data_IF_821428818770
#
_entry.id   IF_821428818770
#
_cell.length_a   1.000
_cell.length_b   1.000
_cell.length_c   1.000
_cell.angle_alpha   90.00
_cell.angle_beta   90.00
_cell.angle_gamma   90.00
#
_symmetry.space_group_name_H-M   'P 1'
#
loop_
_entity.id
_entity.type
_entity.pdbx_description
1 polymer ?
#
# COMPACT_ATOMS: atom_id res chain seq x y z
N UNK A 1 -15.42 -18.97 24.56
CA UNK A 1 -13.68 -18.04 24.27
C UNK A 1 -13.04 -18.49 22.66
N UNK A 2 -12.27 -17.48 22.26
CA UNK A 2 -11.58 -17.97 21.25
C UNK A 2 -10.64 -19.29 21.48
N UNK A 3 -9.76 -19.02 22.72
CA UNK A 3 -8.59 -20.06 23.30
C UNK A 3 -9.39 -21.41 23.64
N UNK A 4 -10.52 -21.37 23.88
CA UNK A 4 -11.16 -22.66 24.19
C UNK A 4 -11.62 -23.40 23.18
N UNK A 5 -12.04 -22.60 22.05
CA UNK A 5 -12.07 -23.40 21.03
C UNK A 5 -11.15 -24.09 19.86
N UNK A 6 -10.02 -22.80 20.13
CA UNK A 6 -8.58 -23.08 19.50
C UNK A 6 -8.15 -24.55 19.93
N UNK A 7 -8.59 -24.93 21.38
CA UNK A 7 -7.45 -25.77 21.91
C UNK A 7 -7.87 -26.93 21.17
N UNK A 8 -9.28 -27.07 20.44
CA UNK A 8 -9.41 -28.41 20.33
C UNK A 8 -8.55 -28.49 18.25
N UNK A 9 -7.96 -27.34 17.98
CA UNK A 9 -6.88 -28.02 16.89
C UNK A 9 -5.65 -27.64 17.13
N UNK A 10 -5.45 -27.69 18.40
CA UNK A 10 -3.74 -28.54 19.10
C UNK A 10 -3.29 -29.54 18.46
N UNK A 11 -2.16 -29.67 17.64
CA UNK A 11 -1.70 -30.88 16.96
C UNK A 11 -0.19 -30.52 16.69
N UNK A 12 0.62 -31.10 17.65
CA UNK A 12 2.25 -30.57 18.03
C UNK A 12 2.58 -31.48 16.55
N UNK A 13 2.10 -32.81 15.74
CA UNK A 13 3.03 -32.87 14.84
C UNK A 13 2.80 -32.31 13.23
N UNK A 14 1.87 -31.62 13.49
CA UNK A 14 1.21 -30.58 12.29
C UNK A 14 1.71 -29.18 12.57
N UNK A 15 2.67 -29.05 13.61
CA UNK A 15 2.75 -27.44 13.99
C UNK A 15 2.29 -26.84 14.43
N UNK A 16 1.25 -27.45 15.34
CA UNK A 16 0.06 -26.22 16.28
C UNK A 16 0.29 -26.88 17.49
N UNK A 17 1.37 -26.43 18.57
CA UNK A 17 1.99 -27.08 19.76
C UNK A 17 0.88 -26.61 20.74
N UNK A 18 0.15 -25.16 20.71
CA UNK A 18 -0.86 -24.83 21.66
C UNK A 18 -1.94 -23.94 21.10
N UNK A 19 -2.58 -23.43 21.41
CA UNK A 19 -4.19 -22.64 21.73
C UNK A 19 -3.75 -21.33 20.92
N UNK A 20 -2.77 -20.89 21.18
CA UNK A 20 -2.09 -19.24 20.64
C UNK A 20 -1.84 -19.71 19.46
N UNK A 21 -0.86 -20.83 19.12
CA UNK A 21 -0.79 -21.01 17.43
C UNK A 21 -1.56 -21.52 16.98
N UNK A 22 -2.99 -21.97 17.15
CA UNK A 22 -3.69 -22.58 16.62
C UNK A 22 -4.67 -20.77 16.12
N UNK A 23 -4.99 -20.27 17.23
CA UNK A 23 -5.47 -18.48 17.06
C UNK A 23 -4.35 -17.85 15.63
N UNK A 24 -3.59 -18.45 16.32
CA UNK A 24 -2.12 -17.34 15.29
C UNK A 24 -2.79 -17.84 13.87
N UNK A 25 -2.53 -19.07 13.77
CA UNK A 25 -3.01 -19.88 12.06
C UNK A 25 -4.00 -19.38 11.75
N UNK A 26 -5.32 -19.63 12.59
CA UNK A 26 -6.66 -19.09 12.17
C UNK A 26 -7.03 -17.75 11.45
N UNK A 27 -6.14 -16.62 12.47
CA UNK A 27 -6.16 -15.60 12.08
C UNK A 27 -5.34 -14.98 10.89
N UNK A 28 -4.20 -16.03 10.41
CA UNK A 28 -3.22 -15.96 8.86
C UNK A 28 -4.40 -16.04 7.73
N UNK A 29 -5.56 -17.49 8.33
CA UNK A 29 -6.48 -17.53 7.22
C UNK A 29 -7.26 -17.06 6.90
N UNK A 30 -7.77 -16.12 8.13
CA UNK A 30 -9.15 -15.05 8.02
C UNK A 30 -8.38 -13.47 7.19
N UNK A 31 -6.47 -13.62 7.49
CA UNK A 31 -6.54 -12.31 7.00
C UNK A 31 -6.21 -12.61 5.70
N UNK A 32 -5.73 -13.50 4.76
CA UNK A 32 -5.36 -13.85 3.42
C UNK A 32 -7.23 -13.49 2.70
N UNK A 33 -7.94 -14.32 3.37
CA UNK A 33 -9.83 -14.67 2.72
C UNK A 33 -9.96 -12.99 2.78
N UNK A 34 -9.85 -12.34 3.77
CA UNK A 34 -10.17 -10.63 3.73
C UNK A 34 -9.53 -9.87 2.47
N UNK A 35 -7.85 -10.52 2.77
CA UNK A 35 -7.19 -9.55 1.60
C UNK A 35 -7.53 -10.13 0.13
N UNK A 36 -8.36 -10.98 -0.21
CA UNK A 36 -8.74 -11.71 -0.80
C UNK A 36 -10.46 -11.01 -1.67
N UNK A 37 -10.89 -10.42 -0.65
CA UNK A 37 -12.31 -10.19 -0.90
C UNK A 37 -12.60 -8.87 -2.03
N UNK A 38 -13.14 -9.12 -2.88
CA UNK A 38 -13.47 -8.96 -4.41
C UNK A 38 -13.69 -7.21 -4.11
N UNK A 39 -15.12 -7.37 -3.04
CA UNK A 39 -15.68 -5.99 -2.70
C UNK A 39 -14.77 -5.24 -2.12
N UNK A 40 -14.47 -5.66 -0.86
CA UNK A 40 -13.17 -5.16 -0.11
C UNK A 40 -11.90 -4.66 -0.71
N UNK A 41 -11.56 -5.03 -1.56
CA UNK A 41 -10.61 -4.81 -2.35
C UNK A 41 -10.73 -3.62 -3.47
N UNK A 42 -11.98 -3.30 -4.11
CA UNK A 42 -12.53 -2.67 -5.00
C UNK A 42 -12.67 -1.16 -4.04
N UNK A 43 -13.19 -1.18 -2.62
CA UNK A 43 -13.71 0.05 -2.11
C UNK A 43 -12.14 0.26 -1.75
N UNK A 44 -11.40 0.12 -1.11
CA UNK A 44 -9.99 0.28 -0.36
C UNK A 44 -9.44 0.99 -1.78
N UNK A 45 -9.77 0.60 -2.62
CA UNK A 45 -8.78 0.72 -4.34
C UNK A 45 -9.50 1.91 -4.87
N UNK A 46 -10.65 2.49 -4.56
CA UNK A 46 -11.01 3.45 -4.68
C UNK A 46 -10.78 4.66 -3.70
N UNK A 47 -10.76 4.52 -2.73
CA UNK A 47 -10.04 4.94 -1.33
C UNK A 47 -8.38 5.26 -1.43
N UNK A 48 -7.56 4.65 -2.18
CA UNK A 48 -6.16 4.57 -2.36
C UNK A 48 -6.22 5.40 -3.84
N UNK A 49 -7.01 5.63 -4.95
CA UNK A 49 -7.06 5.94 -6.06
C UNK A 49 -7.44 7.86 -5.67
N UNK A 50 -8.31 7.88 -4.76
CA UNK A 50 -8.88 9.23 -4.63
C UNK A 50 -7.85 9.96 -3.27
N UNK A 51 -7.30 9.50 -2.41
CA UNK A 51 -6.98 9.69 -1.05
C UNK A 51 -5.30 9.37 -1.01
N UNK A 52 -4.72 8.45 -2.35
CA UNK A 52 -3.90 8.62 -2.12
C UNK A 52 -2.36 9.53 -1.84
N UNK A 53 -1.88 9.48 -0.93
CA UNK A 53 -0.35 10.26 -1.03
C UNK A 53 0.62 10.09 -1.41
N UNK A 54 1.40 10.96 -2.25
CA UNK A 54 2.60 10.28 -2.64
C UNK A 54 3.69 11.10 -2.05
N UNK A 55 4.83 10.03 -1.10
CA UNK A 55 5.58 10.90 -0.26
C UNK A 55 6.73 10.55 -0.51
N UNK A 56 7.61 11.41 -0.58
CA UNK A 56 9.14 11.14 -1.17
C UNK A 56 10.01 11.18 -0.09
N UNK A 57 11.51 10.72 0.38
CA UNK A 57 11.86 11.44 1.06
C UNK A 57 13.30 10.56 0.75
N UNK A 58 14.47 11.11 0.84
CA UNK A 58 15.75 10.76 0.35
C UNK A 58 16.40 9.69 1.51
N UNK A 59 16.64 8.86 0.61
CA UNK A 59 17.78 7.45 1.01
C UNK A 59 18.61 7.97 2.00
N UNK A 60 18.32 7.56 3.74
CA UNK A 60 19.37 8.41 4.40
C UNK A 60 21.12 7.52 4.10
N UNK A 61 21.46 8.71 3.91
CA UNK A 61 23.15 8.75 3.79
C UNK A 61 23.75 9.07 2.31
N UNK A 62 21.99 9.43 1.91
CA UNK A 62 22.78 9.23 0.04
C UNK A 62 22.26 11.23 -0.10
N UNK A 63 22.05 11.82 1.01
CA UNK A 63 21.58 13.42 0.77
C UNK A 63 22.56 14.03 0.19
N UNK A 64 24.07 13.94 0.29
CA UNK A 64 25.27 14.95 0.10
C UNK A 64 25.72 13.93 -0.62
N UNK A 65 25.64 12.77 -1.67
CA UNK A 65 25.99 12.28 -2.84
C UNK A 65 25.99 13.48 -3.78
N UNK A 66 26.97 13.81 -5.08
CA UNK A 66 26.35 14.42 -5.96
C UNK A 66 25.68 14.51 -7.00
N UNK A 67 25.17 13.59 -7.42
CA UNK A 67 24.45 12.66 -7.89
C UNK A 67 22.68 13.07 -7.37
N UNK A 68 22.84 12.78 -5.97
CA UNK A 68 21.66 13.19 -5.50
C UNK A 68 21.10 14.84 -5.60
N UNK A 69 21.86 15.20 -5.92
CA UNK A 69 21.49 16.86 -6.13
C UNK A 69 20.42 17.26 -7.05
N UNK A 70 20.06 16.38 -7.73
CA UNK A 70 19.04 16.54 -9.42
C UNK A 70 17.69 16.42 -8.44
N UNK A 71 17.30 15.44 -7.16
CA UNK A 71 16.19 15.08 -6.59
C UNK A 71 16.02 15.87 -5.17
N UNK A 72 17.16 16.85 -4.62
CA UNK A 72 16.38 17.83 -3.57
C UNK A 72 15.94 18.02 -3.01
N UNK A 73 15.16 18.72 -3.77
CA UNK A 73 13.38 19.27 -4.16
C UNK A 73 12.72 17.73 -3.72
N UNK A 74 12.75 16.55 -3.91
CA UNK A 74 12.20 15.66 -2.98
C UNK A 74 12.66 15.10 -2.08
N UNK A 75 13.58 15.02 -1.84
CA UNK A 75 14.06 14.80 -0.15
C UNK A 75 12.79 14.47 1.12
N UNK A 76 12.33 15.58 0.93
CA UNK A 76 10.90 15.68 2.01
C UNK A 76 9.71 15.93 0.83
N UNK A 77 9.25 15.52 0.78
CA UNK A 77 7.55 15.82 -0.44
C UNK A 77 6.77 14.44 -0.62
N UNK A 78 5.55 15.65 -0.54
CA UNK A 78 4.13 14.74 -0.17
C UNK A 78 3.33 15.82 -1.44
N UNK A 79 2.62 15.07 -1.67
CA UNK A 79 1.47 15.42 -2.85
C UNK A 79 -0.03 14.49 -2.94
N UNK A 80 -0.97 15.02 -3.08
CA UNK A 80 -2.01 14.14 -3.37
C UNK A 80 -1.74 13.01 -4.72
N UNK A 81 -1.36 11.84 -4.77
CA UNK A 81 -1.19 11.10 -6.26
C UNK A 81 -2.28 11.25 -6.98
N UNK A 82 -3.50 11.85 -7.04
CA UNK A 82 -4.31 11.86 -8.28
C UNK A 82 -3.82 12.88 -9.28
N UNK A 83 -3.25 14.32 -8.47
CA UNK A 83 -3.15 15.82 -8.88
C UNK A 83 -1.53 15.97 -9.14
N UNK A 84 -0.87 15.01 -8.61
CA UNK A 84 0.55 15.19 -9.59
C UNK A 84 0.94 14.94 -10.54
N UNK A 85 1.70 16.40 -11.24
CA UNK A 85 1.85 16.24 -12.21
C UNK A 85 3.00 15.14 -13.21
N UNK A 86 2.73 14.45 -14.18
CA UNK A 86 3.21 13.61 -14.85
C UNK A 86 4.90 13.69 -14.59
N UNK A 87 5.76 15.00 -15.26
CA UNK A 87 6.58 15.26 -15.27
C UNK A 87 7.92 15.09 -13.47
N UNK A 88 7.07 15.39 -12.85
CA UNK A 88 7.49 15.01 -10.90
C UNK A 88 7.15 13.51 -10.71
N UNK A 89 6.38 12.85 -11.18
CA UNK A 89 6.03 11.28 -11.02
C UNK A 89 6.82 10.71 -11.54
N UNK A 90 7.56 11.34 -12.84
CA UNK A 90 8.73 10.28 -13.31
C UNK A 90 9.60 10.79 -12.46
N UNK A 91 10.27 11.95 -12.56
CA UNK A 91 11.26 12.12 -11.32
C UNK A 91 11.52 11.59 -10.44
N UNK A 92 10.42 11.63 -9.60
CA UNK A 92 10.61 10.52 -8.84
C UNK A 92 10.47 9.43 -8.80
N UNK A 93 10.12 8.21 -9.02
CA UNK A 93 10.27 7.29 -9.67
C UNK A 93 11.80 7.40 -9.74
N UNK A 94 12.20 7.78 -10.95
CA UNK A 94 13.43 7.72 -11.24
C UNK A 94 14.80 7.74 -10.35
N UNK A 95 14.59 8.52 -9.45
CA UNK A 95 15.01 9.07 -7.94
C UNK A 95 15.45 7.87 -7.00
N UNK A 96 14.02 7.26 -7.08
CA UNK A 96 13.73 5.66 -6.06
C UNK A 96 14.51 4.44 -7.34
N UNK A 97 14.32 4.76 -8.23
CA UNK A 97 15.20 3.77 -9.50
C UNK A 97 17.04 3.87 -9.30
N UNK A 98 17.54 5.65 -9.34
CA UNK A 98 19.02 5.27 -8.70
C UNK A 98 19.15 4.95 -7.66
N UNK A 99 18.27 5.05 -6.51
CA UNK A 99 18.46 4.48 -5.07
C UNK A 99 18.86 6.27 -4.12
N UNK A 100 18.00 7.44 -4.64
CA UNK A 100 18.74 8.43 -3.93
C UNK A 100 17.06 8.58 -2.89
N UNK A 101 15.97 8.02 -3.37
CA UNK A 101 14.58 8.68 -3.20
C UNK A 101 13.81 7.14 -2.65
N UNK A 102 13.26 6.98 -1.20
CA UNK A 102 12.48 6.02 -1.21
C UNK A 102 10.70 6.74 -1.04
N UNK A 103 9.81 5.97 -2.41
CA UNK A 103 8.69 6.37 -2.42
C UNK A 103 7.39 5.81 -1.38
N UNK A 104 6.61 6.01 -0.69
CA UNK A 104 5.45 5.68 -0.48
C UNK A 104 4.27 5.89 -1.25
N UNK A 105 3.19 5.38 -1.43
CA UNK A 105 1.61 5.77 -2.02
C UNK A 105 0.81 4.76 -1.13
N UNK A 106 0.56 5.95 -0.04
CA UNK A 106 -0.78 5.21 0.89
C UNK A 106 -2.11 6.40 1.45
N UNK A 107 -2.70 6.33 1.28
CA UNK A 107 -4.02 7.27 2.57
C UNK A 107 -3.12 8.31 2.71
N UNK A 108 -3.75 9.34 2.81
CA UNK A 108 -3.18 10.54 3.70
C UNK A 108 -4.14 9.71 4.93
N UNK A 109 -4.64 9.42 5.44
CA UNK A 109 -4.96 8.94 6.79
C UNK A 109 -4.93 7.18 6.99
N UNK A 110 -4.25 6.72 7.12
CA UNK A 110 -4.06 5.41 7.24
C UNK A 110 -5.12 4.11 8.35
N UNK A 111 -4.96 5.00 9.14
CA UNK A 111 -5.79 4.29 10.57
C UNK A 111 -7.18 4.52 10.01
N UNK A 112 -7.80 5.49 9.35
CA UNK A 112 -9.28 5.37 8.68
C UNK A 112 -8.95 4.05 7.54
N UNK A 113 -8.27 4.11 6.46
CA UNK A 113 -8.04 3.09 5.84
C UNK A 113 -8.54 1.94 6.45
N UNK A 114 -7.47 1.34 7.44
CA UNK A 114 -7.27 0.22 8.32
C UNK A 114 -8.62 0.40 8.93
N UNK A 115 -9.40 1.10 9.73
CA UNK A 115 -11.04 0.69 10.40
C UNK A 115 -12.05 1.31 9.34
N UNK A 116 -11.90 1.14 8.34
CA UNK A 116 -12.41 1.22 7.12
C UNK A 116 -12.34 -0.40 6.50
N UNK A 117 -11.74 -0.88 6.55
CA UNK A 117 -11.29 -2.26 6.05
C UNK A 117 -11.54 -3.08 7.04
N UNK A 118 -11.46 -3.13 8.56
CA UNK A 118 -11.86 -3.70 9.70
C UNK A 118 -13.35 -3.86 9.42
N UNK A 119 -13.95 -2.82 9.49
CA UNK A 119 -15.64 -2.76 9.69
C UNK A 119 -16.03 -3.45 8.86
N UNK A 120 -15.90 -3.91 7.59
CA UNK A 120 -16.61 -4.52 6.23
C UNK A 120 -16.73 -6.09 7.03
N UNK A 121 -15.89 -6.45 8.22
CA UNK A 121 -15.85 -8.13 8.65
C UNK A 121 -16.49 -7.95 9.49
N UNK A 122 -15.69 -7.14 10.55
CA UNK A 122 -16.24 -7.29 11.94
C UNK A 122 -17.73 -6.81 12.37
N UNK A 123 -18.27 -7.84 13.15
CA UNK A 123 -19.88 -7.52 13.12
C UNK A 123 -20.18 -7.68 14.99
N UNK A 124 -18.99 -7.23 15.55
CA UNK A 124 -19.38 -7.34 17.43
C UNK A 124 -17.87 -7.25 17.59
N UNK A 125 -17.88 -6.76 19.31
CA UNK A 125 -17.06 -6.41 20.00
C UNK A 125 -16.57 -7.57 20.95
N UNK A 126 -16.84 -8.34 20.84
CA UNK A 126 -17.06 -9.65 21.68
C UNK A 126 -15.70 -10.32 21.62
N UNK A 127 -15.26 -11.30 22.08
CA UNK A 127 -13.74 -12.14 22.13
C UNK A 127 -13.59 -12.62 20.80
N UNK A 128 -14.36 -13.29 20.04
CA UNK A 128 -13.87 -13.74 18.85
C UNK A 128 -14.04 -12.58 18.04
N UNK A 129 -15.02 -11.47 17.96
CA UNK A 129 -14.93 -10.09 17.14
C UNK A 129 -13.37 -9.63 17.22
N UNK A 130 -13.22 -9.41 18.22
CA UNK A 130 -11.55 -8.52 18.72
C UNK A 130 -10.39 -9.59 17.96
N UNK A 131 -10.55 -10.71 17.66
CA UNK A 131 -9.88 -11.70 16.85
C UNK A 131 -9.95 -11.63 15.22
N UNK A 132 -11.10 -11.46 15.17
CA UNK A 132 -11.53 -11.06 13.87
C UNK A 132 -11.29 -9.25 13.49
N UNK A 133 -10.79 -8.65 14.08
CA UNK A 133 -10.29 -7.47 14.01
C UNK A 133 -8.73 -7.52 13.85
N UNK A 134 -8.20 -8.17 14.20
CA UNK A 134 -7.39 -8.37 14.79
C UNK A 134 -6.45 -9.31 13.10
N UNK A 135 -6.98 -9.86 12.74
CA UNK A 135 -7.00 -10.53 11.40
C UNK A 135 -7.17 -9.48 10.35
N UNK A 136 -8.02 -8.56 10.68
CA UNK A 136 -8.28 -7.79 8.94
C UNK A 136 -7.11 -6.83 9.35
N UNK A 137 -6.87 -6.35 10.26
CA UNK A 137 -5.53 -5.46 10.41
C UNK A 137 -4.13 -6.00 10.08
N UNK A 138 -4.06 -7.26 10.09
CA UNK A 138 -2.72 -7.65 9.80
C UNK A 138 -2.88 -8.02 8.35
N UNK A 139 -4.34 -8.33 7.28
CA UNK A 139 -4.37 -8.75 6.75
C UNK A 139 -4.12 -7.13 5.49
N UNK A 140 -5.07 -6.27 6.32
CA UNK A 140 -4.32 -4.94 5.88
C UNK A 140 -3.36 -4.33 5.14
N UNK A 141 -2.50 -4.46 6.21
CA UNK A 141 -1.23 -4.44 6.56
C UNK A 141 -0.03 -4.71 5.67
N UNK A 142 -0.09 -6.39 5.94
CA UNK A 142 0.81 -6.72 5.31
C UNK A 142 0.41 -7.45 3.62
N UNK A 143 -1.08 -7.56 3.48
CA UNK A 143 -1.07 -7.95 2.30
C UNK A 143 -1.93 -7.46 1.32
N UNK A 144 -3.12 -5.97 2.17
CA UNK A 144 -4.01 -5.67 1.14
C UNK A 144 -2.88 -4.09 0.48
N UNK A 145 -2.56 -3.47 1.83
CA UNK A 145 -2.07 -2.39 1.51
C UNK A 145 -0.90 -2.21 0.51
N UNK A 146 -0.14 -3.15 0.72
CA UNK A 146 1.22 -3.37 -0.29
C UNK A 146 0.61 -3.88 -1.66
N UNK A 147 -0.08 -4.37 -2.29
CA UNK A 147 -0.63 -4.68 -3.43
C UNK A 147 -1.60 -3.86 -3.91
N UNK A 148 -2.62 -2.84 -2.94
CA UNK A 148 -3.19 -1.62 -3.90
C UNK A 148 -2.07 -0.34 -3.96
N UNK A 149 -0.83 -0.50 -3.24
CA UNK A 149 0.09 0.39 -3.07
C UNK A 149 0.87 -0.02 -4.92
N UNK A 150 1.06 -0.74 -4.63
CA UNK A 150 1.65 -1.52 -6.08
C UNK A 150 1.05 -0.98 -7.32
N UNK A 151 -0.33 -1.87 -7.17
CA UNK A 151 -1.48 -0.58 -8.34
C UNK A 151 -1.41 0.31 -8.58
N UNK A 152 -1.53 1.36 -7.66
CA UNK A 152 -1.38 3.02 -7.70
C UNK A 152 -0.38 3.11 -8.41
N UNK A 153 0.83 2.58 -8.06
CA UNK A 153 2.14 2.88 -8.67
C UNK A 153 2.30 2.40 -10.32
N UNK A 154 1.69 1.38 -10.35
CA UNK A 154 1.93 1.25 -11.75
C UNK A 154 0.54 1.87 -12.88
N UNK A 155 -0.32 2.54 -11.98
CA UNK A 155 -1.86 3.48 -12.25
C UNK A 155 -0.55 4.26 -13.14
N UNK A 156 -0.03 5.48 -12.07
CA UNK A 156 0.17 6.19 -11.77
C UNK A 156 1.78 6.65 -12.99
N UNK A 157 2.34 5.46 -12.49
CA UNK A 157 3.36 5.49 -13.99
C UNK A 157 2.83 4.83 -15.82
N UNK A 158 2.05 4.58 -15.49
CA UNK A 158 1.44 4.40 -16.93
C UNK A 158 0.51 5.55 -17.80
N UNK A 159 -0.03 6.55 -16.62
CA UNK A 159 -0.48 7.51 -16.76
C UNK A 159 0.56 8.25 -17.00
N UNK A 160 1.98 8.58 -16.30
CA UNK A 160 2.59 9.45 -16.66
C UNK A 160 3.53 9.31 -18.10
N UNK A 161 3.72 8.39 -18.27
CA UNK A 161 4.40 7.86 -19.53
C UNK A 161 3.59 8.27 -20.68
N UNK A 162 2.29 7.59 -20.88
CA UNK A 162 1.27 8.34 -21.80
C UNK A 162 1.56 9.67 -21.72
N UNK A 163 1.47 10.93 -20.96
CA UNK A 163 0.97 12.04 -21.16
C UNK A 163 2.34 12.89 -21.47
N UNK A 164 3.83 12.61 -20.62
CA UNK A 164 4.69 12.75 -21.62
C UNK A 164 5.06 11.65 -23.01
N UNK A 165 4.64 10.92 -23.62
CA UNK A 165 4.74 10.73 -24.71
C UNK A 165 3.70 11.87 -25.80
N UNK A 166 3.01 12.06 -25.48
CA UNK A 166 1.31 12.98 -26.01
C UNK A 166 2.48 14.45 -25.88
N UNK A 167 3.09 14.95 -25.07
CA UNK A 167 3.76 15.79 -24.69
C UNK A 167 4.85 16.20 -26.05
N UNK A 168 5.61 14.97 -25.83
CA UNK A 168 6.72 14.97 -26.60
C UNK A 168 6.27 15.04 -28.10
N UNK A 169 5.01 14.13 -28.32
CA UNK A 169 4.61 14.15 -30.19
C UNK A 169 4.09 15.77 -30.41
N UNK A 170 3.48 16.30 -29.46
CA UNK A 170 3.27 18.12 -29.64
C UNK A 170 4.11 18.62 -29.97
N UNK A 171 4.81 18.46 -29.42
CA UNK A 171 6.51 19.83 -29.25
C UNK A 171 6.99 19.64 -30.68
N UNK A 172 7.41 17.77 -31.48
CA UNK A 172 8.16 17.56 -32.05
C UNK A 172 7.61 17.83 -33.79
N UNK A 173 5.94 17.80 -33.34
CA UNK A 173 5.05 18.32 -34.47
C UNK A 173 5.19 19.66 -35.02
N UNK A 174 4.77 20.53 -33.48
CA UNK A 174 4.93 21.92 -33.95
C UNK A 174 6.69 22.35 -34.49
N UNK A 175 7.58 21.70 -34.23
CA UNK A 175 9.37 22.06 -34.26
C UNK A 175 8.80 21.46 -35.98
N UNK A 176 8.25 20.71 -36.61
CA UNK A 176 8.37 20.07 -37.95
C UNK A 176 7.35 21.07 -39.20
N UNK A 177 6.54 21.67 -38.87
CA UNK A 177 5.96 22.89 -39.58
C UNK A 177 6.03 24.36 -39.00
#
# INVERSE_FOLDING_TARGET
LPEAMAAAYVDAEKGVPDAEAALAGARDIIAERFAEDQPARERLRKLFGREGLMRSKAVSGKEEVPDAAKYRDYFAWDEPAAQAPSHRILAMFRGEEEGFLRLSLRPRNEEQAQDLFARLFVRNDGPCGREVRAAALDGYGRLLAPALETELRNQLKQRADAESIRVFAENLRQLLL
#
